data_IF_770550569975
#
_entry.id   IF_770550569975
#
_cell.length_a   1.000
_cell.length_b   1.000
_cell.length_c   1.000
_cell.angle_alpha   90.00
_cell.angle_beta   90.00
_cell.angle_gamma   90.00
#
_symmetry.space_group_name_H-M   'P 1'
#
loop_
_entity.id
_entity.type
_entity.pdbx_description
1 polymer ?
#
# COMPACT_ATOMS: atom_id res chain seq x y z
N UNK A 1 -10.95 6.39 -9.19
CA UNK A 1 -9.99 6.49 -8.00
C UNK A 1 -8.49 6.01 -8.28
N UNK A 2 -7.46 6.82 -8.03
CA UNK A 2 -6.04 6.36 -8.48
C UNK A 2 -5.96 4.98 -7.53
N UNK A 3 -5.18 4.28 -7.88
CA UNK A 3 -4.47 2.65 -6.48
C UNK A 3 -4.17 3.00 -5.95
N UNK A 4 -3.02 4.34 -5.41
CA UNK A 4 -2.61 5.15 -4.42
C UNK A 4 -3.65 5.10 -3.73
N UNK A 5 -4.73 6.14 -4.03
CA UNK A 5 -5.51 6.51 -3.08
C UNK A 5 -6.66 4.95 -2.50
N UNK A 6 -6.65 4.20 -3.35
CA UNK A 6 -7.14 3.22 -2.48
C UNK A 6 -5.99 2.75 -1.49
N UNK A 7 -4.89 2.60 -1.48
CA UNK A 7 -3.95 2.21 -0.60
C UNK A 7 -4.05 2.91 0.66
N UNK A 8 -4.17 4.32 0.52
CA UNK A 8 -4.12 5.39 1.50
C UNK A 8 -5.03 5.15 2.26
N UNK A 9 -6.24 4.82 1.71
CA UNK A 9 -7.82 4.43 2.36
C UNK A 9 -7.71 3.39 3.29
N UNK A 10 -6.98 2.39 2.63
CA UNK A 10 -6.42 1.10 3.34
C UNK A 10 -5.95 1.56 4.27
N UNK A 11 -4.74 2.07 4.50
CA UNK A 11 -3.81 2.21 5.61
C UNK A 11 -4.68 3.36 6.73
N UNK A 12 -5.81 3.82 6.09
CA UNK A 12 -6.56 4.61 7.24
C UNK A 12 -7.77 3.70 7.89
N UNK A 13 -7.67 2.57 7.44
CA UNK A 13 -9.10 1.42 8.02
C UNK A 13 -8.02 0.63 8.52
N UNK A 14 -6.60 0.70 9.05
CA UNK A 14 -5.84 -0.53 9.39
C UNK A 14 -5.36 -0.93 9.30
N UNK A 15 -5.52 -1.70 7.62
CA UNK A 15 -4.65 -2.50 6.81
C UNK A 15 -2.83 -1.52 6.71
N UNK A 16 -2.06 -2.95 6.74
CA UNK A 16 -0.75 -2.93 6.86
C UNK A 16 0.05 -3.53 5.45
N UNK A 17 0.85 -3.03 5.08
CA UNK A 17 1.71 -3.62 4.09
C UNK A 17 2.69 -5.01 4.63
N UNK A 18 2.29 -6.30 4.36
CA UNK A 18 2.79 -7.35 4.79
C UNK A 18 3.69 -7.88 4.30
N UNK A 19 3.60 -7.70 2.76
CA UNK A 19 4.75 -8.14 1.62
C UNK A 19 4.20 -7.37 0.14
N UNK A 20 5.55 -7.11 -0.20
CA UNK A 20 5.18 -6.88 -1.67
C UNK A 20 6.03 -7.08 -2.70
N UNK A 21 6.06 -7.28 -3.66
CA UNK A 21 6.98 -7.94 -4.96
C UNK A 21 6.46 -7.31 -6.23
N UNK A 22 7.84 -7.12 -6.90
CA UNK A 22 7.86 -6.45 -8.05
C UNK A 22 8.27 -7.19 -9.11
N UNK A 23 7.27 -7.39 -10.16
CA UNK A 23 7.67 -8.09 -11.83
C UNK A 23 7.38 -6.80 -12.67
N UNK A 24 8.60 -6.94 -13.22
CA UNK A 24 8.65 -6.01 -14.36
C UNK A 24 8.30 -4.53 -14.17
N UNK A 25 7.52 -4.09 -14.54
CA UNK A 25 6.85 -2.47 -14.25
C UNK A 25 5.44 -2.46 -12.98
N UNK A 26 5.12 -3.56 -12.58
CA UNK A 26 3.58 -4.18 -11.94
C UNK A 26 4.13 -4.57 -10.39
N UNK A 27 4.08 -3.45 -9.59
CA UNK A 27 3.98 -3.55 -7.75
C UNK A 27 2.97 -4.05 -7.59
N UNK A 28 2.75 -5.62 -6.66
CA UNK A 28 1.95 -5.58 -6.08
C UNK A 28 1.95 -5.84 -4.57
N UNK A 29 1.17 -5.52 -3.94
CA UNK A 29 1.18 -4.71 -2.40
C UNK A 29 -0.02 -5.61 -1.90
N UNK A 30 0.44 -6.59 -0.90
CA UNK A 30 0.18 -8.11 0.45
C UNK A 30 -0.56 -6.87 1.76
N UNK A 31 -1.33 -6.84 1.86
CA UNK A 31 -1.92 -6.08 3.19
C UNK A 31 -2.75 -7.02 4.36
N UNK A 32 -2.84 -6.57 4.95
CA UNK A 32 -2.94 -7.42 6.29
C UNK A 32 -3.60 -6.55 7.01
N UNK A 33 -5.21 -6.33 7.45
CA UNK A 33 -6.28 -6.12 8.67
C UNK A 33 -5.77 -6.86 9.74
N UNK A 34 -5.12 -6.68 11.37
CA UNK A 34 -5.15 -7.75 11.89
C UNK A 34 -6.14 -7.87 12.89
N UNK A 35 -6.89 -6.50 12.92
CA UNK A 35 -8.10 -6.39 14.03
C UNK A 35 -9.41 -7.35 13.42
N UNK A 36 -9.50 -7.37 12.11
CA UNK A 36 -10.40 -7.96 11.13
C UNK A 36 -9.95 -9.11 10.62
N UNK A 37 -8.95 -9.54 10.51
CA UNK A 37 -8.35 -10.73 9.63
C UNK A 37 -8.38 -10.61 8.36
N UNK A 38 -8.86 -9.57 8.34
CA UNK A 38 -8.99 -9.58 6.39
C UNK A 38 -7.95 -9.01 5.62
N UNK A 39 -7.70 -9.52 4.37
CA UNK A 39 -6.68 -9.22 3.28
C UNK A 39 -6.74 -9.06 2.23
N UNK A 40 -6.00 -7.87 1.63
CA UNK A 40 -5.98 -6.87 0.58
C UNK A 40 -4.95 -7.51 -0.52
N UNK A 41 -5.08 -6.84 -1.96
CA UNK A 41 -4.07 -6.90 -2.94
C UNK A 41 -4.02 -6.00 -3.29
N UNK A 42 -3.49 -5.05 -3.66
CA UNK A 42 -3.33 -3.87 -4.70
C UNK A 42 -2.11 -3.93 -5.93
N UNK A 43 -2.51 -3.60 -7.16
CA UNK A 43 -1.31 -3.76 -7.93
C UNK A 43 -1.21 -2.32 -8.09
N UNK A 44 -0.35 -2.07 -8.55
CA UNK A 44 0.34 -0.37 -8.91
C UNK A 44 1.48 -0.84 -10.27
N UNK A 45 0.51 -0.39 -11.38
CA UNK A 45 1.02 -0.22 -12.75
C UNK A 45 2.34 0.99 -13.18
N UNK A 46 1.75 2.22 -12.56
CA UNK A 46 2.18 3.80 -12.42
C UNK A 46 3.34 3.39 -11.47
N UNK A 47 4.58 3.35 -11.79
CA UNK A 47 5.53 4.08 -11.00
C UNK A 47 5.55 5.23 -10.16
N UNK A 48 4.60 6.13 -10.69
CA UNK A 48 4.42 7.39 -10.11
C UNK A 48 3.71 7.41 -8.72
N UNK A 49 2.40 6.66 -9.10
CA UNK A 49 1.72 5.49 -7.95
C UNK A 49 2.59 5.02 -6.94
N UNK A 50 3.20 4.39 -7.20
CA UNK A 50 4.28 3.72 -6.10
C UNK A 50 5.12 4.16 -5.31
N UNK A 51 5.99 5.50 -6.58
CA UNK A 51 7.02 7.09 -5.56
C UNK A 51 5.74 7.51 -4.53
N UNK A 52 4.59 7.56 -4.89
CA UNK A 52 3.61 8.39 -3.62
C UNK A 52 3.25 7.35 -2.77
N UNK A 53 3.08 6.22 -3.21
CA UNK A 53 2.79 5.18 -1.87
C UNK A 53 4.27 5.29 -0.45
N UNK A 54 5.37 4.87 -1.44
CA UNK A 54 6.34 5.10 -0.42
C UNK A 54 6.33 6.39 0.38
N UNK A 55 6.72 7.55 -0.20
CA UNK A 55 6.92 8.38 0.36
C UNK A 55 5.54 8.78 1.95
N UNK A 56 4.53 8.33 1.24
CA UNK A 56 3.62 7.97 2.47
C UNK A 56 3.78 6.86 3.84
N UNK A 57 4.20 6.28 3.17
CA UNK A 57 4.70 5.27 4.14
C UNK A 57 5.69 5.36 4.98
N UNK A 58 6.67 6.47 4.17
CA UNK A 58 7.86 6.77 5.06
C UNK A 58 7.71 7.91 6.12
N UNK A 59 6.91 8.82 5.40
CA UNK A 59 6.19 10.12 6.48
C UNK A 59 5.66 9.48 7.51
N UNK A 60 4.67 8.56 7.78
CA UNK A 60 3.58 7.30 8.48
C UNK A 60 4.93 6.93 9.67
N UNK A 61 6.39 6.74 9.14
CA UNK A 61 7.37 6.21 10.12
C UNK A 61 8.16 7.15 10.62
N UNK A 62 8.01 8.40 10.28
CA UNK A 62 8.73 9.36 10.78
C UNK A 62 8.20 10.03 12.05
N UNK A 63 6.69 10.07 12.10
CA UNK A 63 5.71 10.75 13.19
C UNK A 63 5.41 9.89 14.26
N UNK A 64 6.08 8.36 14.39
CA UNK A 64 5.86 7.56 15.35
C UNK A 64 7.19 7.43 16.09
#
# INVERSE_FOLDING_TARGET
MSNFNTLKNLYEDGYRCIYYDKLENNHTIYLKNFDSENSKVVELIDENEFSQFQDYINDLKVLN
#
